data_IF_466666952100
#
_entry.id   IF_466666952100
#
_cell.length_a   1.000
_cell.length_b   1.000
_cell.length_c   1.000
_cell.angle_alpha   90.00
_cell.angle_beta   90.00
_cell.angle_gamma   90.00
#
_symmetry.space_group_name_H-M   'P 1'
#
loop_
_entity.id
_entity.type
_entity.pdbx_description
1 polymer ?
#
# COMPACT_ATOMS: atom_id res chain seq x y z
N UNK A 1 25.19 -27.27 -13.59
CA UNK A 1 24.56 -28.42 -12.72
C UNK A 1 22.96 -28.01 -13.74
N UNK A 2 22.09 -29.40 -14.00
CA UNK A 2 20.93 -29.35 -14.23
C UNK A 2 20.10 -29.80 -13.18
N UNK A 3 18.93 -29.63 -12.95
CA UNK A 3 17.75 -30.13 -11.90
C UNK A 3 16.41 -30.57 -12.61
N UNK A 4 15.87 -31.12 -12.18
CA UNK A 4 14.75 -31.76 -12.50
C UNK A 4 13.09 -30.17 -12.03
N UNK A 5 12.68 -29.80 -12.93
CA UNK A 5 11.75 -28.70 -12.57
C UNK A 5 10.05 -29.18 -12.57
N UNK A 6 9.41 -28.73 -11.62
CA UNK A 6 7.85 -28.77 -11.76
C UNK A 6 7.34 -27.64 -12.98
N UNK A 7 7.62 -27.93 -14.00
CA UNK A 7 7.08 -26.39 -14.76
C UNK A 7 5.91 -26.08 -14.98
N UNK A 8 4.66 -26.92 -14.37
CA UNK A 8 3.50 -26.41 -13.89
C UNK A 8 3.84 -24.98 -12.80
N UNK A 9 4.52 -25.64 -11.94
CA UNK A 9 4.58 -24.61 -11.10
C UNK A 9 4.93 -23.14 -11.17
N UNK A 10 5.98 -22.83 -12.83
CA UNK A 10 6.42 -21.95 -13.41
C UNK A 10 5.25 -21.52 -14.29
N UNK A 11 4.25 -22.01 -14.90
CA UNK A 11 3.13 -21.85 -15.34
C UNK A 11 1.69 -20.91 -14.74
N UNK A 12 2.10 -21.62 -13.66
CA UNK A 12 1.50 -21.30 -12.09
C UNK A 12 1.57 -20.14 -11.76
N UNK A 13 2.78 -19.59 -11.91
CA UNK A 13 3.49 -18.07 -11.42
C UNK A 13 3.59 -17.40 -12.92
N UNK A 14 3.45 -17.85 -13.72
CA UNK A 14 2.99 -16.51 -15.11
C UNK A 14 1.32 -16.83 -15.67
N UNK A 15 0.94 -17.74 -15.03
CA UNK A 15 -1.23 -17.04 -15.08
C UNK A 15 -1.00 -16.17 -13.86
N UNK A 16 -0.85 -16.30 -12.32
CA UNK A 16 -0.81 -15.58 -11.46
C UNK A 16 -0.26 -14.09 -11.40
N UNK A 17 0.68 -14.19 -12.14
CA UNK A 17 1.21 -12.71 -12.40
C UNK A 17 1.08 -12.18 -13.81
N UNK A 18 -0.06 -12.84 -14.47
CA UNK A 18 -0.69 -12.30 -16.21
C UNK A 18 0.54 -12.30 -16.46
N UNK A 19 1.24 -12.73 -16.61
CA UNK A 19 2.56 -12.82 -17.41
C UNK A 19 2.92 -13.68 -18.33
N UNK A 20 2.83 -13.53 -19.78
CA UNK A 20 3.09 -14.51 -20.53
C UNK A 20 5.46 -14.48 -20.99
N UNK A 21 5.17 -16.02 -21.28
CA UNK A 21 6.48 -16.49 -21.00
C UNK A 21 7.57 -15.21 -21.84
N UNK A 22 7.03 -14.75 -22.94
CA UNK A 22 7.99 -13.46 -23.68
C UNK A 22 7.74 -12.48 -23.14
N UNK A 23 7.32 -12.18 -22.16
CA UNK A 23 7.44 -11.02 -20.85
C UNK A 23 8.33 -11.25 -20.39
N UNK A 24 8.41 -12.70 -19.65
CA UNK A 24 9.54 -13.14 -19.07
C UNK A 24 11.16 -13.20 -19.14
N UNK A 25 10.91 -13.50 -20.54
CA UNK A 25 12.32 -13.69 -21.00
C UNK A 25 13.55 -12.46 -21.18
N UNK A 26 12.74 -11.20 -21.91
CA UNK A 26 13.54 -9.97 -21.58
C UNK A 26 14.79 -9.64 -19.71
N UNK A 27 13.37 -10.37 -18.97
CA UNK A 27 13.71 -9.64 -17.41
C UNK A 27 14.60 -10.73 -16.99
N UNK A 28 14.72 -12.10 -17.60
CA UNK A 28 15.68 -13.01 -17.17
C UNK A 28 17.06 -13.02 -17.87
N UNK A 29 16.76 -12.42 -19.31
CA UNK A 29 18.37 -12.30 -19.74
C UNK A 29 18.62 -11.10 -19.45
N UNK A 30 18.46 -10.03 -18.72
CA UNK A 30 19.22 -8.58 -18.50
C UNK A 30 20.43 -9.55 -17.83
N UNK A 31 21.52 -8.79 -19.04
CA UNK A 31 22.90 -8.39 -18.63
C UNK A 31 23.64 -9.96 -18.44
N UNK A 32 22.86 -10.48 -19.55
CA UNK A 32 23.86 -12.07 -20.59
C UNK A 32 24.31 -11.73 -21.94
N UNK A 33 25.20 -12.27 -22.10
CA UNK A 33 26.15 -12.11 -23.34
C UNK A 33 25.07 -13.18 -24.10
N UNK A 34 24.89 -14.23 -23.89
CA UNK A 34 24.16 -15.39 -23.92
C UNK A 34 22.77 -15.72 -23.79
N UNK A 35 21.22 -14.87 -24.83
CA UNK A 35 20.21 -15.35 -23.62
C UNK A 35 19.78 -16.78 -23.65
N UNK A 36 18.85 -16.94 -22.74
CA UNK A 36 18.06 -17.87 -22.68
C UNK A 36 17.02 -18.23 -22.93
N UNK A 37 16.79 -19.18 -23.80
CA UNK A 37 15.59 -19.62 -24.41
C UNK A 37 14.44 -19.93 -24.13
N UNK A 38 13.10 -19.71 -24.41
CA UNK A 38 12.00 -20.42 -23.97
C UNK A 38 11.51 -22.02 -23.88
N UNK A 39 12.58 -22.89 -24.59
CA UNK A 39 13.33 -24.06 -24.52
C UNK A 39 13.40 -24.49 -23.09
N UNK A 40 14.80 -23.72 -23.03
CA UNK A 40 15.10 -23.94 -21.73
C UNK A 40 14.76 -23.88 -20.72
N UNK A 41 13.96 -22.79 -20.44
CA UNK A 41 13.14 -22.47 -19.48
C UNK A 41 11.51 -23.35 -19.26
N UNK A 42 11.22 -23.93 -20.05
CA UNK A 42 10.06 -24.94 -20.02
C UNK A 42 10.57 -26.15 -20.21
N UNK A 43 11.75 -26.52 -20.44
CA UNK A 43 12.17 -27.83 -20.64
C UNK A 43 12.08 -28.68 -18.49
N UNK A 44 11.59 -29.67 -18.57
CA UNK A 44 11.72 -30.60 -17.86
C UNK A 44 13.10 -30.49 -16.70
N UNK A 45 14.02 -30.65 -17.12
CA UNK A 45 15.34 -30.17 -17.03
C UNK A 45 16.15 -29.19 -17.45
N UNK A 46 15.92 -28.03 -16.13
CA UNK A 46 16.59 -26.73 -16.83
C UNK A 46 17.93 -26.38 -15.57
N UNK A 47 18.73 -25.95 -15.93
CA UNK A 47 20.00 -25.31 -15.63
C UNK A 47 19.74 -24.14 -13.87
N UNK A 48 20.60 -24.67 -12.79
CA UNK A 48 20.04 -24.32 -11.53
C UNK A 48 20.21 -22.40 -12.12
N UNK A 49 21.26 -22.29 -12.79
CA UNK A 49 21.29 -20.36 -12.82
C UNK A 49 20.43 -19.90 -13.37
N UNK A 50 19.64 -20.53 -14.59
CA UNK A 50 18.48 -20.36 -15.24
C UNK A 50 17.13 -20.30 -14.04
N UNK A 51 17.14 -21.43 -13.39
CA UNK A 51 16.19 -21.04 -12.12
C UNK A 51 16.29 -19.81 -11.43
N UNK A 52 17.79 -19.64 -10.89
CA UNK A 52 18.08 -18.72 -9.59
C UNK A 52 17.75 -17.00 -10.54
N UNK A 53 17.56 -17.14 -11.91
CA UNK A 53 17.26 -16.15 -12.81
C UNK A 53 15.63 -15.29 -12.43
N UNK A 54 15.10 -16.80 -12.74
CA UNK A 54 13.37 -17.15 -12.61
C UNK A 54 13.22 -16.31 -10.95
N UNK A 55 13.63 -16.84 -9.95
CA UNK A 55 13.51 -16.73 -9.01
C UNK A 55 14.00 -15.70 -8.38
N UNK A 56 14.72 -14.92 -8.77
CA UNK A 56 14.66 -13.26 -8.53
C UNK A 56 14.00 -12.36 -8.58
N UNK A 57 13.01 -12.97 -9.91
CA UNK A 57 11.20 -12.21 -10.17
C UNK A 57 10.75 -12.44 -9.29
N UNK A 58 10.49 -13.92 -9.19
CA UNK A 58 9.07 -14.32 -8.24
C UNK A 58 9.22 -14.21 -6.84
N UNK A 59 10.36 -14.15 -6.80
CA UNK A 59 10.88 -14.32 -5.40
C UNK A 59 10.45 -15.82 -4.20
N UNK A 60 10.01 -16.90 -4.66
CA UNK A 60 9.48 -17.83 -4.08
C UNK A 60 10.27 -18.90 -3.71
N UNK A 61 11.85 -18.88 -4.04
CA UNK A 61 13.31 -19.75 -3.33
C UNK A 61 13.00 -21.08 -3.97
N UNK A 62 14.24 -21.34 -4.76
CA UNK A 62 14.56 -22.21 -5.50
C UNK A 62 13.32 -23.72 -5.42
N UNK A 63 13.45 -24.44 -3.92
CA UNK A 63 12.53 -25.35 -3.68
C UNK A 63 10.72 -24.84 -3.84
N UNK A 64 10.60 -24.06 -4.35
CA UNK A 64 9.25 -23.56 -4.92
C UNK A 64 8.81 -24.47 -6.30
N UNK A 65 9.85 -24.62 -6.93
CA UNK A 65 10.23 -24.90 -8.66
C UNK A 65 10.40 -26.59 -8.62
N UNK A 66 10.70 -27.02 -6.87
CA UNK A 66 11.27 -29.04 -7.81
C UNK A 66 9.78 -29.24 -6.52
N UNK A 67 8.78 -28.77 -6.14
CA UNK A 67 8.07 -29.05 -5.87
C UNK A 67 7.03 -30.01 -6.43
N UNK A 68 6.89 -31.61 -6.13
CA UNK A 68 6.01 -32.25 -7.54
C UNK A 68 4.33 -31.68 -7.01
N UNK A 69 4.77 -31.23 -6.39
CA UNK A 69 2.75 -30.60 -6.03
C UNK A 69 2.39 -29.11 -7.02
N UNK A 70 1.63 -29.54 -8.04
CA UNK A 70 1.19 -28.71 -8.83
C UNK A 70 0.28 -28.10 -7.93
N UNK A 71 0.23 -26.23 -7.73
CA UNK A 71 -0.21 -25.71 -7.13
C UNK A 71 -2.20 -25.59 -7.87
N UNK A 72 -2.54 -25.33 -7.23
CA UNK A 72 -4.48 -24.91 -7.57
C UNK A 72 -4.46 -23.69 -7.91
N UNK A 73 -4.99 -23.15 -9.02
CA UNK A 73 -5.70 -22.23 -9.36
C UNK A 73 -7.35 -21.92 -9.15
N UNK A 74 -7.57 -21.84 -7.49
CA UNK A 74 -8.58 -21.10 -7.37
C UNK A 74 -8.93 -19.76 -7.25
N UNK A 75 -10.29 -19.55 -7.13
CA UNK A 75 -10.36 -17.97 -6.41
C UNK A 75 -10.10 -18.06 -5.39
N UNK A 76 -9.67 -18.95 -4.32
CA UNK A 76 -9.58 -18.31 -2.74
C UNK A 76 -7.74 -18.78 -2.65
N UNK A 77 -7.07 -19.15 -3.99
CA UNK A 77 -5.67 -18.51 -4.22
C UNK A 77 -5.38 -16.80 -3.85
N UNK A 78 -5.99 -16.32 -4.82
CA UNK A 78 -5.59 -15.01 -4.99
C UNK A 78 -6.27 -14.05 -5.60
N UNK A 79 -6.37 -13.04 -5.08
CA UNK A 79 -7.40 -11.84 -5.88
C UNK A 79 -7.11 -11.60 -7.44
N UNK A 80 -5.69 -12.22 -8.07
CA UNK A 80 -5.15 -12.16 -8.99
C UNK A 80 -6.23 -13.39 -10.19
N UNK A 81 -6.97 -14.41 -9.75
CA UNK A 81 -7.85 -15.49 -10.05
C UNK A 81 -9.21 -15.01 -9.95
N UNK A 82 -9.72 -14.08 -8.62
CA UNK A 82 -10.54 -13.80 -8.17
C UNK A 82 -11.44 -13.02 -9.45
N UNK A 83 -10.30 -11.99 -9.74
CA UNK A 83 -10.90 -10.74 -10.27
C UNK A 83 -10.16 -10.93 -11.59
N UNK A 84 -11.14 -10.89 -13.09
CA UNK A 84 -10.25 -10.60 -14.12
C UNK A 84 -9.86 -9.11 -14.83
N UNK A 85 -10.94 -8.42 -13.99
CA UNK A 85 -10.60 -6.70 -14.28
C UNK A 85 -9.88 -6.36 -12.97
N UNK A 86 -9.10 -5.22 -12.85
CA UNK A 86 -8.91 -4.17 -12.24
C UNK A 86 -9.19 -3.30 -13.38
N UNK A 87 -9.74 -2.18 -12.26
CA UNK A 87 -9.33 -0.43 -13.36
C UNK A 87 -8.34 -0.09 -13.40
N UNK A 88 -7.26 -0.65 -12.73
CA UNK A 88 -5.57 -0.09 -13.63
C UNK A 88 -5.34 -1.29 -14.20
N UNK A 89 -4.18 -0.62 -14.91
CA UNK A 89 -3.10 -1.90 -15.82
C UNK A 89 -2.08 -1.90 -14.51
N UNK A 90 -2.20 -2.71 -13.77
CA UNK A 90 -0.99 -3.44 -12.64
C UNK A 90 0.19 -3.75 -13.35
N UNK A 91 1.40 -2.76 -12.84
CA UNK A 91 2.78 -3.47 -13.00
C UNK A 91 3.02 -4.51 -12.53
N UNK A 92 3.92 -5.31 -12.93
CA UNK A 92 4.57 -6.51 -12.17
C UNK A 92 5.13 -6.29 -10.63
N UNK A 93 5.83 -4.87 -10.54
CA UNK A 93 5.84 -5.03 -9.31
C UNK A 93 4.74 -4.62 -8.48
N UNK A 94 3.90 -4.20 -8.61
CA UNK A 94 2.37 -4.52 -7.84
C UNK A 94 2.07 -5.20 -7.48
N UNK A 95 2.12 -6.19 -9.12
CA UNK A 95 1.71 -7.66 -8.59
C UNK A 95 2.46 -8.86 -7.31
N UNK A 96 3.46 -8.00 -7.76
CA UNK A 96 4.35 -9.28 -6.73
C UNK A 96 4.86 -8.33 -5.20
N UNK A 97 3.95 -7.35 -4.64
CA UNK A 97 3.96 -6.59 -3.70
C UNK A 97 2.64 -7.33 -3.15
N UNK A 98 1.34 -7.01 -3.87
CA UNK A 98 -0.02 -8.07 -3.78
C UNK A 98 -0.10 -9.11 -2.90
N UNK A 99 0.56 -9.95 -3.69
CA UNK A 99 1.04 -11.35 -4.10
C UNK A 99 1.95 -11.95 -2.55
N UNK A 100 2.90 -11.46 -2.56
CA UNK A 100 3.97 -11.12 -1.40
C UNK A 100 3.10 -11.17 0.30
N UNK A 101 1.98 -9.84 -0.01
CA UNK A 101 1.18 -9.47 1.49
C UNK A 101 0.03 -10.74 1.43
N UNK A 102 -0.72 -11.02 0.42
CA UNK A 102 -1.37 -12.45 0.36
C UNK A 102 -0.78 -13.11 1.14
N UNK A 103 0.49 -14.05 0.93
CA UNK A 103 1.42 -14.78 1.41
C UNK A 103 1.70 -14.71 2.72
N UNK A 104 1.57 -13.43 3.16
CA UNK A 104 2.15 -12.87 4.57
C UNK A 104 0.82 -13.47 5.13
N UNK A 105 -0.23 -12.70 4.95
CA UNK A 105 -1.33 -12.66 5.45
C UNK A 105 -1.96 -14.29 5.60
N UNK A 106 -1.74 -15.12 4.58
CA UNK A 106 -2.27 -16.58 5.38
C UNK A 106 -1.04 -17.09 5.99
N UNK A 107 0.38 -17.03 5.83
CA UNK A 107 1.05 -17.12 7.23
C UNK A 107 0.89 -16.70 8.45
N UNK A 108 0.20 -15.23 8.67
CA UNK A 108 0.07 -14.91 10.15
C UNK A 108 -1.24 -15.53 10.69
N UNK A 109 -2.07 -15.83 9.32
CA UNK A 109 -3.31 -16.91 9.86
C UNK A 109 -2.98 -17.83 10.19
N UNK A 110 -2.03 -18.85 9.82
CA UNK A 110 -2.02 -20.12 10.32
C UNK A 110 -1.04 -20.08 11.65
N UNK A 111 -0.14 -18.94 11.82
CA UNK A 111 0.35 -18.68 13.35
C UNK A 111 -0.46 -18.19 14.28
N UNK A 112 -1.41 -17.30 14.13
CA UNK A 112 -2.39 -16.84 15.05
C UNK A 112 -3.40 -18.73 15.49
N UNK A 113 -3.87 -19.10 14.75
CA UNK A 113 -4.84 -20.34 14.60
C UNK A 113 -3.59 -21.29 15.46
N UNK A 114 -2.73 -21.71 15.21
CA UNK A 114 -2.03 -22.65 16.21
C UNK A 114 -1.67 -21.72 17.38
N UNK A 115 -1.24 -20.60 17.47
CA UNK A 115 -1.40 -19.54 18.96
C UNK A 115 -3.13 -19.56 19.60
N UNK A 116 -3.99 -19.97 19.54
CA UNK A 116 -5.77 -19.95 20.03
C UNK A 116 -5.86 -18.38 19.34
N UNK A 117 -4.94 -17.46 18.35
CA UNK A 117 -5.34 -15.85 18.24
C UNK A 117 -6.42 -15.81 17.10
N UNK A 118 -7.45 -15.46 17.83
CA UNK A 118 -8.96 -15.02 16.77
C UNK A 118 -8.91 -13.49 16.49
N UNK A 119 -8.95 -13.02 14.96
CA UNK A 119 -9.27 -11.74 14.57
C UNK A 119 -10.58 -11.83 14.31
N UNK A 120 -11.52 -11.56 14.83
CA UNK A 120 -12.98 -11.09 14.61
C UNK A 120 -13.37 -10.14 14.31
N UNK A 121 -13.71 -10.34 13.36
CA UNK A 121 -14.11 -8.43 12.65
C UNK A 121 -15.25 -7.82 13.78
N UNK A 122 -14.63 -6.94 14.27
CA UNK A 122 -15.04 -5.98 15.29
C UNK A 122 -15.94 -4.27 14.54
N UNK A 123 -15.58 -3.76 13.62
CA UNK A 123 -16.32 -2.92 12.47
C UNK A 123 -17.50 -3.28 11.98
N UNK A 124 -18.55 -3.01 11.77
CA UNK A 124 -19.57 -3.68 10.86
C UNK A 124 -19.24 -3.17 9.46
N UNK A 125 -19.69 -3.93 8.63
CA UNK A 125 -19.59 -4.02 7.29
C UNK A 125 -21.33 -3.01 6.77
N UNK A 126 -20.91 -1.99 5.88
CA UNK A 126 -21.95 -1.24 4.94
C UNK A 126 -21.97 -2.03 3.72
N UNK A 127 -22.90 -0.96 3.14
CA UNK A 127 -22.94 -1.21 1.47
C UNK A 127 -22.88 0.10 0.87
N UNK A 128 -23.11 0.12 -0.13
CA UNK A 128 -22.82 1.02 -1.00
C UNK A 128 -24.24 2.29 -0.79
N UNK A 129 -25.49 1.73 -0.77
CA UNK A 129 -26.76 2.44 0.04
C UNK A 129 -26.33 3.41 1.27
N UNK A 130 -25.10 3.01 2.17
CA UNK A 130 -24.96 3.56 3.20
C UNK A 130 -24.28 4.88 2.79
N UNK A 131 -24.75 5.67 3.47
CA UNK A 131 -24.41 7.15 2.89
C UNK A 131 -22.70 7.55 3.60
N UNK A 132 -21.64 7.66 2.77
CA UNK A 132 -20.62 7.94 3.33
C UNK A 132 -19.95 8.71 4.53
N UNK A 133 -21.11 9.63 4.77
CA UNK A 133 -20.41 10.97 5.68
C UNK A 133 -20.60 10.25 6.59
N UNK A 134 -22.37 9.63 6.97
CA UNK A 134 -22.76 9.26 7.69
C UNK A 134 -21.99 8.35 8.25
N UNK A 135 -21.21 7.30 7.23
CA UNK A 135 -21.03 6.46 8.39
C UNK A 135 -19.24 6.59 8.73
N UNK A 136 -18.49 7.86 8.30
CA UNK A 136 -17.57 8.26 8.43
C UNK A 136 -17.51 9.46 9.80
N UNK A 137 -19.00 9.62 10.11
CA UNK A 137 -19.40 10.43 11.57
C UNK A 137 -19.25 8.70 12.51
N UNK A 138 -19.91 8.09 11.80
CA UNK A 138 -19.83 6.91 13.24
C UNK A 138 -18.28 6.15 12.94
N UNK A 139 -18.01 6.50 12.03
CA UNK A 139 -16.29 5.38 12.35
C UNK A 139 -15.30 6.50 13.03
N UNK A 140 -15.40 7.97 12.58
CA UNK A 140 -14.51 8.55 13.20
C UNK A 140 -14.51 8.09 14.88
N UNK A 141 -15.90 8.43 15.51
CA UNK A 141 -16.19 8.33 17.15
C UNK A 141 -15.58 7.23 17.58
N UNK A 142 -15.27 5.73 17.22
CA UNK A 142 -14.87 4.82 17.09
C UNK A 142 -12.84 4.28 16.95
N UNK A 143 -12.46 4.93 15.88
CA UNK A 143 -11.27 5.29 15.50
C UNK A 143 -10.25 6.20 15.55
N UNK A 144 -11.02 7.56 15.61
CA UNK A 144 -10.25 8.85 15.16
C UNK A 144 -9.38 9.05 16.20
N UNK A 145 -8.14 9.32 15.98
CA UNK A 145 -6.95 9.90 16.61
C UNK A 145 -7.03 11.06 17.11
N UNK A 146 -6.44 11.76 18.22
CA UNK A 146 -6.91 13.38 18.35
C UNK A 146 -6.44 14.27 17.45
N UNK A 147 -7.64 15.37 16.77
CA UNK A 147 -6.94 16.23 15.88
C UNK A 147 -6.23 17.60 16.31
N UNK A 148 -5.25 17.07 16.59
CA UNK A 148 -3.74 17.88 16.82
C UNK A 148 -2.29 17.47 16.81
N UNK A 149 -2.15 16.36 15.81
CA UNK A 149 -0.94 15.59 15.98
C UNK A 149 -0.64 15.52 14.67
N UNK A 150 0.98 15.96 14.74
CA UNK A 150 1.72 15.69 13.21
C UNK A 150 1.46 14.71 12.43
N UNK A 151 1.00 14.96 10.75
CA UNK A 151 0.76 13.79 10.11
C UNK A 151 1.38 12.44 10.46
N UNK A 152 2.62 12.09 10.89
CA UNK A 152 3.00 11.24 11.20
C UNK A 152 2.86 10.20 12.52
N UNK A 153 2.22 11.15 12.91
CA UNK A 153 1.61 10.65 14.94
C UNK A 153 0.45 10.36 14.45
N UNK A 154 -0.60 10.93 13.47
CA UNK A 154 -1.91 10.77 13.29
C UNK A 154 -2.02 8.93 12.26
N UNK A 155 -0.94 8.73 11.59
CA UNK A 155 -0.89 8.12 10.82
C UNK A 155 -0.75 6.98 11.74
N UNK A 156 0.21 7.08 12.64
CA UNK A 156 0.88 6.05 13.65
C UNK A 156 -0.48 5.93 14.71
N UNK A 157 -1.13 7.01 15.23
CA UNK A 157 -2.07 6.51 16.15
C UNK A 157 -3.47 5.66 15.56
N UNK A 158 -3.72 6.00 14.24
CA UNK A 158 -4.46 5.60 13.38
C UNK A 158 -4.49 3.66 13.08
N UNK A 159 -3.32 3.50 13.10
CA UNK A 159 -2.55 2.62 12.76
C UNK A 159 -2.84 1.53 14.06
N UNK A 160 -2.46 2.31 14.94
CA UNK A 160 -3.02 1.63 16.33
C UNK A 160 -4.65 1.18 16.91
N UNK A 161 -5.51 2.64 16.66
CA UNK A 161 -6.67 2.18 16.60
C UNK A 161 -6.76 1.27 15.53
N UNK A 162 -7.03 1.23 14.56
CA UNK A 162 -7.07 -0.08 14.02
C UNK A 162 -6.86 -1.28 14.30
N UNK A 163 -5.89 -1.45 14.83
CA UNK A 163 -4.93 -2.60 15.67
C UNK A 163 -5.86 -3.05 16.66
N UNK A 164 -6.48 -2.07 17.54
CA UNK A 164 -7.55 -2.48 18.15
C UNK A 164 -8.60 -3.02 18.23
N UNK A 165 -8.65 -2.76 16.93
CA UNK A 165 -10.17 -3.83 15.82
C UNK A 165 -9.89 -4.50 14.89
N UNK A 166 -8.86 -5.52 15.45
CA UNK A 166 -8.42 -6.52 14.60
C UNK A 166 -7.91 -6.20 13.45
N UNK A 167 -7.40 -4.75 12.68
CA UNK A 167 -7.21 -4.51 10.91
C UNK A 167 -5.49 -4.44 11.28
N UNK A 168 -5.26 -5.59 10.62
CA UNK A 168 -3.89 -5.08 10.30
C UNK A 168 -2.92 -4.27 9.47
N UNK A 169 -2.10 -3.14 9.46
CA UNK A 169 -1.81 -2.31 8.24
C UNK A 169 -0.54 -2.49 8.23
N UNK A 170 -0.13 -2.88 7.06
CA UNK A 170 1.40 -2.83 6.83
C UNK A 170 1.56 -2.10 5.95
N UNK A 171 2.77 -1.40 5.70
CA UNK A 171 3.91 -0.33 4.65
C UNK A 171 4.47 -1.20 4.25
N UNK A 172 4.87 -1.15 2.97
CA UNK A 172 5.89 -1.38 1.78
C UNK A 172 6.78 -0.49 1.34
N UNK A 173 8.03 -0.27 1.10
CA UNK A 173 8.59 0.50 1.00
C UNK A 173 9.20 0.21 -0.59
N UNK A 174 9.43 1.06 -1.59
CA UNK A 174 10.13 0.81 -2.79
C UNK A 174 11.02 1.88 -2.75
N UNK A 175 12.25 1.48 -3.31
CA UNK A 175 13.89 1.68 -3.16
C UNK A 175 13.78 2.31 -4.58
N UNK A 176 14.70 3.17 -4.71
CA UNK A 176 14.82 4.25 -5.76
C UNK A 176 15.36 3.72 -7.14
N UNK A 177 16.13 2.20 -6.72
CA UNK A 177 16.85 1.60 -8.06
C UNK A 177 16.03 0.15 -8.12
N UNK A 178 14.73 -0.03 -7.54
CA UNK A 178 13.81 -0.66 -8.22
C UNK A 178 13.54 -0.53 -9.47
N UNK A 179 14.05 -1.52 -10.84
CA UNK A 179 13.83 -1.80 -11.73
C UNK A 179 12.41 -1.76 -12.04
N UNK A 180 11.43 -2.78 -11.33
CA UNK A 180 9.79 -2.81 -11.50
C UNK A 180 8.95 -2.39 -10.18
N UNK A 181 8.48 -0.89 -10.93
CA UNK A 181 7.97 -0.24 -9.60
C UNK A 181 6.85 -0.60 -9.72
N UNK A 182 6.42 -0.79 -8.31
CA UNK A 182 4.63 -0.60 -8.23
C UNK A 182 3.64 0.79 -8.12
N UNK A 183 3.18 0.54 -9.47
CA UNK A 183 2.12 1.60 -9.61
C UNK A 183 0.89 1.73 -8.67
N UNK A 184 0.64 1.05 -7.72
CA UNK A 184 -0.13 1.17 -6.45
C UNK A 184 0.02 2.22 -5.65
N UNK A 185 -0.71 2.46 -4.39
CA UNK A 185 -0.71 3.57 -3.63
C UNK A 185 -0.87 2.77 -1.89
N UNK A 186 -1.98 1.92 -2.04
CA UNK A 186 -2.37 1.15 -1.08
C UNK A 186 -3.29 -0.11 -2.20
N UNK A 187 -3.90 -1.30 -1.05
CA UNK A 187 -5.00 -1.82 -1.21
C UNK A 187 -5.72 -2.59 -0.22
N UNK A 188 -6.55 -2.78 0.04
CA UNK A 188 -7.37 -4.28 0.95
C UNK A 188 -7.43 -5.51 0.59
N UNK A 189 -6.76 -6.48 1.23
CA UNK A 189 -7.22 -7.63 1.26
C UNK A 189 -7.96 -8.21 2.53
N UNK A 190 -9.22 -9.41 1.93
CA UNK A 190 -9.89 -9.26 2.70
C UNK A 190 -9.17 -10.75 3.90
N UNK A 191 -9.61 -10.38 4.83
CA UNK A 191 -10.42 -10.01 6.28
C UNK A 191 -10.58 -8.78 6.69
N UNK A 192 -8.64 -8.38 6.80
CA UNK A 192 -8.45 -7.01 7.71
C UNK A 192 -7.41 -7.00 7.55
N UNK A 193 -6.79 -7.16 6.46
CA UNK A 193 -5.24 -6.85 5.83
C UNK A 193 -5.26 -5.48 5.12
N UNK A 194 -4.52 -3.91 5.16
CA UNK A 194 -5.14 -3.06 4.64
C UNK A 194 -3.52 -2.77 4.46
N UNK A 195 -2.75 -2.69 3.50
CA UNK A 195 -1.33 -2.32 2.55
C UNK A 195 -1.63 -1.23 2.33
N UNK A 196 -0.27 -0.28 2.34
CA UNK A 196 -0.06 0.67 2.18
C UNK A 196 1.44 1.00 1.72
N UNK A 197 1.47 1.80 0.43
CA UNK A 197 3.26 2.37 -0.14
C UNK A 197 3.73 3.30 0.64
N UNK A 198 4.71 3.18 1.33
CA UNK A 198 5.41 4.44 2.12
C UNK A 198 5.57 5.70 1.10
N UNK A 199 5.16 6.22 2.30
CA UNK A 199 5.65 8.11 1.42
C UNK A 199 6.07 9.39 2.00
N UNK A 200 7.11 9.19 2.26
CA UNK A 200 7.54 10.03 3.53
C UNK A 200 7.94 11.54 3.13
N UNK A 201 7.92 11.60 2.29
CA UNK A 201 7.45 13.10 1.58
C UNK A 201 5.99 13.51 1.36
N UNK A 202 4.97 12.72 1.69
CA UNK A 202 3.66 13.28 1.53
C UNK A 202 2.69 12.34 2.16
N UNK A 203 2.93 12.36 3.85
CA UNK A 203 1.92 11.76 4.66
C UNK A 203 0.49 12.02 5.00
N UNK A 204 0.29 13.13 4.21
CA UNK A 204 -1.20 13.96 4.01
C UNK A 204 -1.86 12.40 2.82
N UNK A 205 -1.02 12.02 2.15
CA UNK A 205 -1.54 11.42 0.94
C UNK A 205 -1.63 9.56 1.57
N UNK A 206 -0.21 9.19 2.16
CA UNK A 206 -0.50 7.70 2.77
C UNK A 206 -1.89 7.87 4.05
N UNK A 207 -2.01 8.98 4.71
CA UNK A 207 -3.41 9.13 5.63
C UNK A 207 -4.93 8.92 4.64
N UNK A 208 -4.46 10.10 3.45
CA UNK A 208 -6.12 9.47 2.60
C UNK A 208 -6.02 8.32 2.45
N UNK A 209 -5.10 7.69 1.86
CA UNK A 209 -5.14 6.01 0.81
C UNK A 209 -5.35 5.23 2.41
N UNK A 210 -4.75 5.40 3.63
CA UNK A 210 -5.25 4.36 5.00
C UNK A 210 -6.50 4.44 4.73
N UNK A 211 -7.16 5.82 4.80
CA UNK A 211 -8.89 6.28 5.30
C UNK A 211 -9.69 5.25 3.87
N UNK A 212 -9.22 5.56 2.68
CA UNK A 212 -9.80 5.37 1.57
C UNK A 212 -9.69 3.35 1.78
N UNK A 213 -9.10 3.18 1.75
CA UNK A 213 -8.59 1.37 1.96
C UNK A 213 -9.22 0.78 2.99
N UNK A 214 -9.88 1.65 4.23
CA UNK A 214 -10.87 1.37 5.57
C UNK A 214 -11.98 1.41 4.90
N UNK A 215 -12.16 2.41 3.74
CA UNK A 215 -13.66 2.37 2.80
C UNK A 215 -13.99 1.07 2.93
N UNK A 216 -12.87 0.88 1.42
CA UNK A 216 -13.18 -1.01 0.88
C UNK A 216 -12.89 -2.10 2.27
N UNK A 217 -12.57 -1.93 3.26
CA UNK A 217 -12.91 -3.28 4.71
C UNK A 217 -14.13 -2.93 5.09
N UNK A 218 -14.90 -1.66 5.21
CA UNK A 218 -16.03 -1.32 5.34
C UNK A 218 -16.99 -1.88 4.56
N UNK A 219 -16.63 -1.69 2.92
CA UNK A 219 -17.60 -2.42 2.18
C UNK A 219 -17.09 -4.19 2.09
N UNK A 220 -16.04 -4.47 2.70
CA UNK A 220 -16.03 -5.70 2.33
C UNK A 220 -15.83 -5.78 1.13
N UNK A 221 -15.21 -4.69 0.35
CA UNK A 221 -14.91 -5.20 -1.38
C UNK A 221 -13.72 -5.43 -1.42
N UNK A 222 -12.80 -5.73 -2.39
CA UNK A 222 -11.23 -6.26 -2.49
C UNK A 222 -11.04 -4.93 -3.48
N UNK A 223 -10.30 -3.95 -4.02
CA UNK A 223 -9.65 -3.38 -5.03
C UNK A 223 -8.28 -3.38 -5.01
N UNK A 224 -7.42 -3.16 -6.16
CA UNK A 224 -5.99 -3.04 -6.26
C UNK A 224 -6.53 -1.90 -7.31
N UNK A 225 -5.95 -0.65 -6.97
CA UNK A 225 -6.17 0.73 -7.55
C UNK A 225 -4.90 1.45 -7.13
N UNK A 226 -4.89 2.39 -7.86
CA UNK A 226 -3.94 3.99 -7.42
C UNK A 226 -4.41 4.89 -7.03
N UNK A 227 -4.25 5.47 -6.11
CA UNK A 227 -5.26 6.90 -5.62
C UNK A 227 -4.52 8.03 -6.55
N UNK A 228 -5.55 8.20 -7.66
CA UNK A 228 -5.34 9.56 -8.63
C UNK A 228 -6.09 10.41 -8.62
N UNK A 229 -5.47 11.37 -8.05
CA UNK A 229 -6.92 13.11 -8.26
C UNK A 229 -7.13 13.44 -9.75
N UNK A 230 -6.57 13.14 -10.28
CA UNK A 230 -6.52 12.94 -12.02
C UNK A 230 -8.26 12.44 -12.63
N UNK A 231 -8.24 11.03 -11.78
CA UNK A 231 -8.88 10.24 -12.16
C UNK A 231 -10.68 10.69 -11.08
N UNK A 232 -10.43 11.06 -10.18
CA UNK A 232 -11.13 11.79 -9.21
C UNK A 232 -11.34 12.73 -10.00
N UNK A 233 -11.19 13.71 -10.78
CA UNK A 233 -11.64 14.80 -11.50
C UNK A 233 -12.52 14.38 -12.43
N UNK A 234 -12.18 13.59 -13.58
CA UNK A 234 -12.83 12.92 -14.92
C UNK A 234 -14.30 12.07 -14.84
N UNK A 235 -14.43 11.53 -13.40
CA UNK A 235 -15.91 11.12 -13.72
C UNK A 235 -15.83 9.85 -14.25
N UNK A 236 -14.69 8.72 -14.27
CA UNK A 236 -14.39 7.64 -14.10
C UNK A 236 -14.00 6.45 -13.54
N UNK A 237 -14.76 6.99 -12.45
CA UNK A 237 -14.79 6.08 -10.91
C UNK A 237 -15.89 4.83 -10.93
N UNK A 238 -15.56 4.06 -10.16
CA UNK A 238 -16.42 3.10 -10.20
C UNK A 238 -16.89 3.35 -8.76
N UNK A 239 -18.57 2.76 -8.73
CA UNK A 239 -19.23 3.15 -7.76
C UNK A 239 -18.91 3.02 -5.85
N UNK A 240 -17.85 1.69 -6.17
CA UNK A 240 -16.94 1.22 -4.39
C UNK A 240 -15.89 2.54 -4.91
N UNK A 241 -15.06 3.15 -5.95
CA UNK A 241 -14.07 3.93 -5.62
C UNK A 241 -14.77 5.10 -5.02
N UNK A 242 -15.75 5.81 -6.25
CA UNK A 242 -16.72 6.73 -5.34
C UNK A 242 -16.51 6.71 -3.52
N UNK A 243 -17.89 5.96 -3.31
CA UNK A 243 -17.79 5.41 -1.98
C UNK A 243 -16.38 6.11 -1.06
N UNK A 244 -15.97 5.01 -0.91
CA UNK A 244 -14.32 4.82 -0.76
C UNK A 244 -13.82 6.48 -0.12
N UNK A 245 -13.45 6.91 -1.78
CA UNK A 245 -13.55 8.67 -1.86
C UNK A 245 -14.14 9.75 -0.76
N UNK A 246 -15.54 9.35 -1.07
CA UNK A 246 -16.26 10.06 -0.01
C UNK A 246 -15.84 9.61 1.35
N UNK A 247 -16.42 8.96 1.59
CA UNK A 247 -15.77 8.72 3.01
C UNK A 247 -14.55 8.93 3.32
N UNK A 248 -13.20 9.13 2.67
CA UNK A 248 -11.69 9.37 3.23
C UNK A 248 -12.01 10.85 3.54
N UNK A 249 -12.69 11.30 2.44
CA UNK A 249 -12.53 13.03 2.56
C UNK A 249 -13.58 13.75 4.02
N UNK A 250 -14.60 12.66 4.32
CA UNK A 250 -15.45 12.90 5.28
C UNK A 250 -14.75 12.55 6.90
N UNK A 251 -14.18 11.46 6.42
CA UNK A 251 -13.08 10.77 7.70
C UNK A 251 -12.17 11.48 8.30
N UNK A 252 -11.82 12.13 7.40
CA UNK A 252 -10.54 13.35 7.58
C UNK A 252 -11.15 14.29 7.77
N UNK A 253 -11.78 14.71 7.00
CA UNK A 253 -12.25 16.62 7.09
C UNK A 253 -13.04 16.61 8.43
N UNK A 254 -13.79 15.70 8.94
CA UNK A 254 -14.57 15.83 10.40
C UNK A 254 -15.42 17.33 10.40
N UNK A 255 -15.21 18.25 11.27
CA UNK A 255 -16.15 19.53 11.87
C UNK A 255 -15.84 20.53 10.28
N UNK A 256 -14.87 20.32 10.18
CA UNK A 256 -14.24 21.17 9.00
C UNK A 256 -14.76 20.85 7.73
N UNK A 257 -15.75 19.52 7.16
CA UNK A 257 -16.11 19.77 6.38
C UNK A 257 -17.42 20.39 6.13
N UNK A 258 -18.13 21.35 7.26
CA UNK A 258 -18.98 22.43 6.96
C UNK A 258 -18.22 23.15 6.52
N UNK A 259 -17.33 24.00 6.86
CA UNK A 259 -16.63 25.12 6.48
C UNK A 259 -15.88 24.81 4.62
N UNK A 260 -16.05 23.89 4.32
CA UNK A 260 -15.69 23.48 2.86
C UNK A 260 -16.89 23.67 2.38
N UNK A 261 -18.23 22.81 2.74
CA UNK A 261 -19.48 23.17 1.92
C UNK A 261 -19.83 24.17 1.84
N UNK A 262 -19.39 25.02 2.82
CA UNK A 262 -19.93 26.80 2.80
C UNK A 262 -19.17 27.30 1.70
N UNK A 263 -17.77 27.03 1.30
CA UNK A 263 -17.12 28.07 0.61
C UNK A 263 -17.60 28.19 -0.27
N UNK A 264 -17.88 29.97 -0.70
CA UNK A 264 -18.02 30.53 -2.19
C UNK A 264 -17.49 29.90 -3.57
N UNK A 265 -17.80 30.25 -4.42
CA UNK A 265 -16.89 29.76 -5.59
C UNK A 265 -15.86 30.69 -5.38
N UNK A 266 -14.64 29.18 -6.01
CA UNK A 266 -13.66 29.48 -5.34
C UNK A 266 -13.36 30.05 -7.45
N UNK A 267 -12.75 31.32 -7.49
CA UNK A 267 -11.74 32.34 -8.35
C UNK A 267 -11.20 32.84 -8.64
N UNK A 268 -10.38 33.38 -9.61
CA UNK A 268 -9.27 34.35 -9.45
C UNK A 268 -9.37 35.64 -8.83
N UNK A 269 -10.88 36.20 -8.05
CA UNK A 269 -11.34 37.18 -7.78
C UNK A 269 -10.90 37.38 -6.04
N UNK A 270 -11.44 35.66 -5.59
CA UNK A 270 -10.81 35.18 -4.51
C UNK A 270 -9.53 34.94 -4.23
N UNK A 271 -8.63 34.94 -5.11
CA UNK A 271 -7.37 33.63 -4.97
C UNK A 271 -7.88 32.53 -4.74
N UNK A 272 -8.63 32.40 -5.33
CA UNK A 272 -9.29 30.42 -5.22
C UNK A 272 -9.45 30.28 -3.68
N UNK A 273 -9.65 31.36 -2.75
CA UNK A 273 -9.40 30.69 -1.01
C UNK A 273 -8.74 29.79 -0.67
N UNK A 274 -7.39 30.27 -1.23
CA UNK A 274 -5.88 29.52 -1.39
C UNK A 274 -5.44 29.73 0.56
N UNK A 275 -6.00 30.42 0.78
CA UNK A 275 -5.44 30.86 2.23
C UNK A 275 -6.62 30.10 3.37
N UNK A 276 -7.77 29.97 2.99
CA UNK A 276 -8.81 29.40 3.69
C UNK A 276 -8.35 28.19 3.73
N UNK A 277 -8.45 27.17 2.22
CA UNK A 277 -8.08 26.32 2.12
C UNK A 277 -6.61 25.58 3.07
N UNK A 278 -5.42 26.21 2.73
CA UNK A 278 -4.44 25.91 3.50
C UNK A 278 -4.56 26.17 5.03
N UNK A 279 -4.98 26.66 5.41
CA UNK A 279 -5.82 26.63 6.97
C UNK A 279 -6.45 25.37 7.46
N UNK A 280 -7.20 25.16 6.51
CA UNK A 280 -7.98 23.90 6.43
C UNK A 280 -7.00 22.83 6.51
N UNK A 281 -6.16 22.62 5.32
CA UNK A 281 -5.40 21.57 5.40
C UNK A 281 -3.84 21.44 6.47
N UNK A 282 -3.82 22.84 7.29
CA UNK A 282 -2.96 22.55 8.29
C UNK A 282 -4.01 21.91 9.66
N UNK A 283 -5.58 22.26 9.38
CA UNK A 283 -6.18 21.92 10.81
C UNK A 283 -6.78 20.57 10.80
N UNK A 284 -6.31 19.36 9.81
CA UNK A 284 -6.78 18.51 9.50
C UNK A 284 -5.46 17.79 8.78
N UNK A 285 -5.88 16.39 8.25
CA UNK A 285 -4.68 15.72 7.57
C UNK A 285 -5.02 15.90 5.83
N UNK A 286 -6.21 16.75 5.31
CA UNK A 286 -6.23 16.21 4.15
C UNK A 286 -5.36 17.10 3.40
N UNK A 287 -5.12 16.82 1.94
CA UNK A 287 -4.26 17.43 1.57
C UNK A 287 -5.01 19.25 0.43
N UNK A 288 -3.85 19.98 0.34
CA UNK A 288 -4.93 21.55 -0.38
C UNK A 288 -5.34 20.99 -1.29
N UNK A 289 -4.96 19.84 -1.94
CA UNK A 289 -5.16 19.18 -3.50
C UNK A 289 -6.62 18.16 -3.29
N UNK A 290 -6.90 17.69 -2.37
CA UNK A 290 -7.73 17.18 -1.88
C UNK A 290 -8.90 17.73 -1.40
N UNK A 291 -8.56 19.00 -0.64
CA UNK A 291 -9.55 20.23 -0.19
C UNK A 291 -10.65 20.70 -2.12
N UNK A 292 -9.47 21.45 -2.52
CA UNK A 292 -9.79 22.14 -4.59
C UNK A 292 -10.81 20.67 -5.09
N UNK A 293 -9.93 19.14 -5.12
CA UNK A 293 -10.63 18.48 -5.71
C UNK A 293 -11.95 17.71 -4.94
N UNK A 294 -12.28 18.34 -3.98
CA UNK A 294 -13.72 18.38 -3.13
C UNK A 294 -14.78 19.16 -3.66
N UNK A 295 -14.14 20.80 -3.93
CA UNK A 295 -14.42 21.62 -4.58
C UNK A 295 -15.34 21.56 -5.79
N UNK A 296 -14.35 21.07 -6.57
CA UNK A 296 -14.59 20.91 -7.71
C UNK A 296 -15.93 20.08 -8.15
N UNK A 297 -15.56 18.78 -7.53
CA UNK A 297 -17.11 18.27 -7.01
C UNK A 297 -18.18 18.46 -6.70
N UNK A 298 -18.27 19.43 -5.72
CA UNK A 298 -19.25 20.53 -5.69
C UNK A 298 -19.56 21.71 -6.59
N UNK A 299 -18.92 22.11 -7.80
CA UNK A 299 -19.13 22.83 -8.67
C UNK A 299 -18.69 24.20 -7.60
N UNK A 300 -17.95 24.24 -6.90
CA UNK A 300 -17.39 25.62 -6.72
C UNK A 300 -16.03 25.71 -6.94
N UNK A 301 -15.38 25.39 -7.95
CA UNK A 301 -14.69 25.35 -8.88
C UNK A 301 -14.71 25.24 -10.25
N UNK A 302 -14.19 26.17 -10.90
CA UNK A 302 -14.29 25.60 -12.69
C UNK A 302 -13.34 24.55 -12.93
N UNK A 303 -13.56 23.78 -13.56
CA UNK A 303 -12.30 22.86 -14.28
C UNK A 303 -11.11 23.54 -14.56
N UNK A 304 -11.45 24.39 -15.61
CA UNK A 304 -10.12 25.54 -15.62
C UNK A 304 -9.40 26.15 -14.56
N UNK A 305 -9.86 26.44 -13.59
CA UNK A 305 -9.43 27.56 -12.33
C UNK A 305 -8.71 25.96 -11.29
N UNK A 306 -9.29 24.98 -11.24
CA UNK A 306 -8.97 23.69 -10.50
C UNK A 306 -7.56 23.52 -11.57
N UNK A 307 -7.45 23.37 -12.46
CA UNK A 307 -6.39 22.87 -13.46
C UNK A 307 -5.31 23.76 -13.94
N UNK A 308 -5.85 25.03 -13.16
CA UNK A 308 -4.45 26.11 -12.86
C UNK A 308 -4.32 25.97 -11.61
N UNK A 309 -4.83 26.20 -10.75
CA UNK A 309 -4.62 25.69 -9.49
C UNK A 309 -3.89 24.32 -8.95
N UNK A 310 -3.66 23.43 -9.61
CA UNK A 310 -3.39 21.92 -9.77
C UNK A 310 -2.13 22.27 -10.39
N UNK A 311 -1.46 23.25 -11.25
CA UNK A 311 -0.67 23.30 -12.10
C UNK A 311 0.16 24.28 -11.37
N UNK A 312 -0.20 25.01 -10.76
CA UNK A 312 0.58 25.66 -9.18
C UNK A 312 1.31 24.76 -8.51
N UNK A 313 0.38 23.96 -7.61
CA UNK A 313 1.01 22.84 -6.86
C UNK A 313 1.97 22.05 -7.27
N UNK A 314 2.06 21.42 -8.75
CA UNK A 314 2.98 20.46 -9.09
C UNK A 314 3.98 21.09 -8.91
N UNK A 315 4.18 22.42 -10.13
CA UNK A 315 5.45 23.57 -10.28
C UNK A 315 5.90 23.51 -8.61
N UNK A 316 5.47 23.78 -7.72
CA UNK A 316 6.12 24.33 -6.23
C UNK A 316 6.58 22.91 -5.75
N UNK A 317 5.82 21.90 -6.28
CA UNK A 317 6.32 20.17 -5.71
C UNK A 317 7.75 20.19 -6.59
N UNK A 318 7.76 20.42 -7.78
CA UNK A 318 8.87 20.39 -8.82
C UNK A 318 10.32 21.18 -8.13
N UNK A 319 10.30 22.16 -7.92
CA UNK A 319 10.57 23.29 -7.67
C UNK A 319 11.86 22.92 -5.72
N UNK A 320 10.47 22.77 -5.39
CA UNK A 320 11.28 22.15 -4.05
C UNK A 320 12.26 20.75 -3.70
N UNK A 321 11.58 19.66 -5.22
CA UNK A 321 12.26 18.59 -5.08
C UNK A 321 13.70 18.91 -5.59
N UNK A 322 13.90 19.89 -5.97
CA UNK A 322 15.02 20.17 -7.37
C UNK A 322 15.47 20.75 -6.58
N UNK A 323 15.85 22.10 -5.29
CA UNK A 323 16.45 22.26 -4.41
C UNK A 323 16.73 21.44 -3.41
N UNK A 324 15.76 20.21 -3.15
CA UNK A 324 15.92 19.26 -2.08
C UNK A 324 17.37 18.80 -3.02
N UNK A 325 17.52 18.02 -4.15
CA UNK A 325 18.65 17.89 -5.21
C UNK A 325 19.55 18.09 -5.14
N UNK A 326 19.55 19.69 -5.64
CA UNK A 326 20.91 20.83 -5.37
C UNK A 326 21.46 20.61 -3.87
N UNK A 327 20.76 20.54 -2.76
CA UNK A 327 21.12 20.60 -1.35
C UNK A 327 22.01 19.53 -1.24
N UNK A 328 21.36 18.09 -1.70
CA UNK A 328 21.93 17.16 -1.31
C UNK A 328 23.34 17.08 -1.76
N UNK A 329 23.37 17.39 -3.20
CA UNK A 329 24.33 17.63 -4.46
C UNK A 329 25.66 18.72 -3.46
N UNK A 330 25.06 19.66 -2.84
CA UNK A 330 25.84 20.50 -2.16
C UNK A 330 26.62 20.09 -0.89
N UNK A 331 25.67 19.23 -0.05
CA UNK A 331 26.43 18.30 1.15
C UNK A 331 27.16 17.61 0.63
N UNK A 332 27.23 16.54 -0.36
CA UNK A 332 28.06 15.95 -1.32
C UNK A 332 29.31 16.37 -1.22
N UNK A 333 29.36 17.59 -2.06
CA UNK A 333 30.83 18.68 -2.37
C UNK A 333 31.26 18.78 -0.78
N UNK A 334 30.50 18.87 0.09
CA UNK A 334 31.29 19.72 1.22
C UNK A 334 31.59 18.19 1.79
N UNK A 335 31.54 17.22 1.79
CA UNK A 335 31.70 16.23 2.52
C UNK A 335 30.80 15.32 3.95
N UNK A 336 29.62 16.16 3.62
CA UNK A 336 28.25 15.95 4.46
C UNK A 336 27.63 14.58 4.23
N UNK A 337 28.34 13.23 4.47
CA UNK A 337 27.34 12.20 4.06
C UNK A 337 26.23 12.20 4.75
N UNK A 338 25.51 12.96 4.20
CA UNK A 338 23.45 11.93 4.94
C UNK A 338 23.82 11.06 4.10
N UNK A 339 23.74 9.90 5.04
CA UNK A 339 23.15 8.82 4.37
C UNK A 339 21.79 9.04 4.63
N UNK A 340 21.56 8.60 3.53
CA UNK A 340 19.66 8.38 3.12
C UNK A 340 19.52 7.11 3.86
N UNK A 341 18.69 7.06 5.41
CA UNK A 341 18.39 6.21 5.81
C UNK A 341 17.13 5.32 5.22
N UNK A 342 17.07 4.63 4.75
CA UNK A 342 15.61 3.80 4.15
C UNK A 342 14.50 4.18 4.91
N UNK A 343 13.29 4.54 4.14
CA UNK A 343 12.40 4.61 5.08
C UNK A 343 12.08 3.19 5.81
N UNK A 344 11.41 3.52 7.24
CA UNK A 344 10.67 2.37 8.17
C UNK A 344 9.54 2.19 7.73
N UNK A 345 9.13 1.04 7.47
CA UNK A 345 7.42 0.80 7.85
C UNK A 345 7.51 1.08 9.44
N UNK A 346 5.83 1.85 10.09
CA UNK A 346 5.47 2.04 11.29
C UNK A 346 4.87 0.26 10.90
N UNK A 347 5.28 -0.37 12.02
CA UNK A 347 5.09 -1.80 12.50
C UNK A 347 3.38 -1.75 13.49
N UNK A 348 2.96 -2.50 12.96
CA UNK A 348 1.14 -2.70 13.68
C UNK A 348 1.45 -3.40 14.65
N UNK A 349 1.02 -2.55 15.83
CA UNK A 349 0.78 -3.26 17.41
C UNK A 349 0.25 -4.75 17.02
N UNK A 350 -0.79 -5.20 16.32
CA UNK A 350 -1.40 -6.49 16.33
C UNK A 350 -0.39 -7.25 15.68
N UNK A 351 0.38 -7.01 14.71
CA UNK A 351 1.48 -7.70 13.97
C UNK A 351 2.58 -8.20 15.16
N UNK A 352 3.14 -7.37 15.65
CA UNK A 352 4.10 -7.50 16.90
C UNK A 352 3.19 -8.52 18.05
N UNK A 353 2.34 -8.10 18.62
CA UNK A 353 1.51 -9.21 19.80
C UNK A 353 1.24 -10.23 19.39
N UNK A 354 0.67 -10.46 18.14
CA UNK A 354 0.31 -12.10 17.21
C UNK A 354 1.88 -12.47 17.35
N UNK A 355 3.10 -12.28 16.99
CA UNK A 355 4.20 -12.70 16.81
C UNK A 355 5.41 -12.82 17.87
N UNK A 356 4.79 -11.98 18.80
CA UNK A 356 5.13 -12.55 19.89
C UNK A 356 4.64 -13.29 20.41
N UNK A 357 3.18 -13.41 20.86
CA UNK A 357 2.44 -14.12 21.49
C UNK A 357 2.60 -16.34 20.81
N UNK A 358 3.36 -15.98 19.27
CA UNK A 358 3.15 -17.21 18.76
C UNK A 358 5.26 -17.98 19.14
N UNK A 359 5.33 -16.74 19.31
CA UNK A 359 7.28 -17.15 20.00
C UNK A 359 7.37 -17.49 21.70
N UNK A 360 6.22 -16.96 22.28
CA UNK A 360 6.39 -17.15 23.51
C UNK A 360 5.77 -19.05 23.90
N UNK A 361 4.68 -19.20 23.28
CA UNK A 361 4.25 -20.42 23.08
C UNK A 361 4.62 -21.79 22.10
N UNK A 362 5.57 -21.29 21.49
CA UNK A 362 6.66 -22.06 20.83
C UNK A 362 6.42 -22.54 19.48
N UNK A 363 5.35 -21.71 18.68
CA UNK A 363 4.81 -21.82 17.67
C UNK A 363 5.65 -21.35 16.53
N UNK A 364 6.68 -20.39 16.90
CA UNK A 364 7.60 -20.07 16.10
C UNK A 364 8.94 -20.20 16.90
N UNK A 365 9.82 -19.78 15.96
CA UNK A 365 11.58 -19.75 16.60
C UNK A 365 12.24 -18.54 16.31
N UNK A 366 13.17 -18.21 16.88
CA UNK A 366 14.20 -17.26 16.99
C UNK A 366 13.92 -16.40 15.33
N UNK A 367 14.64 -17.48 14.37
CA UNK A 367 14.52 -17.16 12.69
C UNK A 367 13.37 -16.89 11.99
N UNK A 368 11.91 -17.25 12.64
CA UNK A 368 11.27 -16.72 11.84
C UNK A 368 10.58 -15.56 13.04
N UNK A 369 10.67 -15.44 13.83
CA UNK A 369 10.02 -13.57 14.59
C UNK A 369 11.21 -13.07 14.00
N UNK A 370 12.57 -12.85 13.30
CA UNK A 370 13.25 -11.82 13.22
C UNK A 370 12.60 -11.87 11.72
N UNK A 371 12.45 -12.99 10.89
CA UNK A 371 12.50 -12.83 9.58
C UNK A 371 10.90 -12.00 9.12
N UNK A 372 9.98 -12.47 10.04
CA UNK A 372 8.49 -11.92 9.82
C UNK A 372 8.67 -10.01 10.35
N UNK A 373 8.82 -9.69 11.24
CA UNK A 373 9.13 -8.71 11.98
C UNK A 373 10.08 -7.85 10.97
N UNK A 374 11.14 -8.23 9.86
CA UNK A 374 12.01 -8.18 9.54
C UNK A 374 13.10 -6.72 10.25
N UNK A 375 13.51 -7.98 11.80
CA UNK A 375 14.60 -7.29 12.54
C UNK A 375 15.84 -8.22 12.34
N UNK A 376 17.02 -7.59 12.94
CA UNK A 376 18.11 -8.57 13.25
C UNK A 376 17.90 -9.29 14.26
N UNK A 377 18.48 -10.09 14.35
CA UNK A 377 18.63 -11.19 15.76
C UNK A 377 19.22 -10.19 16.92
N UNK A 378 20.07 -9.51 17.00
CA UNK A 378 20.39 -8.40 18.19
C UNK A 378 19.42 -7.33 18.45
N UNK A 379 17.96 -7.46 17.89
CA UNK A 379 17.23 -6.66 18.18
C UNK A 379 16.32 -7.32 19.18
N UNK A 380 15.82 -8.67 19.04
CA UNK A 380 15.09 -9.36 19.53
C UNK A 380 15.02 -9.23 20.78
N UNK A 381 15.10 -8.93 21.96
CA UNK A 381 14.84 -8.52 23.19
C UNK A 381 13.73 -7.41 23.29
N UNK A 382 14.33 -6.16 22.00
CA UNK A 382 13.56 -4.97 22.48
C UNK A 382 12.32 -5.14 22.24
N UNK A 383 11.55 -6.31 21.33
CA UNK A 383 10.51 -6.81 20.75
C UNK A 383 9.87 -7.64 21.84
N UNK A 384 10.95 -8.56 22.81
CA UNK A 384 10.14 -9.23 23.74
C UNK A 384 10.13 -8.42 25.35
N UNK A 385 10.88 -7.42 25.58
CA UNK A 385 10.80 -6.97 26.53
C UNK A 385 10.73 -5.82 27.00
N UNK A 386 10.35 -4.75 26.18
CA UNK A 386 9.86 -3.54 26.04
C UNK A 386 8.49 -3.44 26.28
N UNK A 387 8.25 -3.88 27.50
CA UNK A 387 6.76 -4.03 27.93
C UNK A 387 5.92 -2.51 27.61
N UNK A 388 4.90 -2.42 27.30
CA UNK A 388 3.82 -1.52 27.35
C UNK A 388 4.32 0.05 28.23
N UNK A 389 4.83 0.75 27.76
CA UNK A 389 4.69 1.94 28.20
C UNK A 389 3.46 2.91 27.45
#
# INVERSE_FOLDING_TARGET
MKIEQNIERLKYLLTLFKMSVEELLPLINEGLAKPITKEQILSPNIELGHLKRIDKIFKKGIHYYLDPKVPDVSKDASIFFRKAKFDVNLSLGARIIVNHFEEFKISLSAIAALSDIKFDRILPVFTLNSNPKEVAAEVRKLISPEAKIKDKDFLTELIKKLAEKNIFVFEFVETWNKKEKANIDGFFLQPNVIVLKRQQTSFKREIFTLAHELGHFLLNEEEIDRIDYQDFANDKLSKIEYWCNEFAFYFLGGEFVKIIETIDHSTAHNDYNIDLIRSISESTHLSRIAIFTKLLLLNKISRANYDHVKAGFEEDFRIKNDELKKKRELDKQNGIISGGSTPLPIKSPLLVSTIQTAFYEGVINEYEFCKKLNIKPDKIDRFLYESSN
#
